data_IF_682602488794
#
_entry.id   IF_682602488794
#
_cell.length_a   1.000
_cell.length_b   1.000
_cell.length_c   1.000
_cell.angle_alpha   90.00
_cell.angle_beta   90.00
_cell.angle_gamma   90.00
#
_symmetry.space_group_name_H-M   'P 1'
#
loop_
_entity.id
_entity.type
_entity.pdbx_description
1 polymer ?
#
# COMPACT_ATOMS: atom_id res chain seq x y z
N UNK A 1 10.35 -2.31 0.97
CA UNK A 1 10.66 -3.17 1.95
C UNK A 1 11.89 -2.38 3.04
N UNK A 2 11.94 -2.55 4.17
CA UNK A 2 12.21 -1.46 5.16
C UNK A 2 13.95 -1.83 5.15
N UNK A 3 14.49 -0.83 5.27
CA UNK A 3 15.98 -0.50 5.27
C UNK A 3 17.03 -1.11 6.17
N UNK A 4 16.27 -1.44 7.49
CA UNK A 4 16.58 -2.15 8.18
C UNK A 4 16.60 -4.02 7.94
N UNK A 5 15.77 -4.10 7.00
CA UNK A 5 15.53 -5.48 6.22
C UNK A 5 16.57 -5.88 5.29
N UNK A 6 16.76 -4.74 4.39
CA UNK A 6 17.63 -4.89 3.29
C UNK A 6 19.25 -4.64 4.14
N UNK A 7 19.27 -4.57 5.09
CA UNK A 7 20.91 -4.78 5.85
C UNK A 7 20.77 -5.46 6.32
N UNK A 8 19.90 -6.96 6.50
CA UNK A 8 19.77 -7.99 7.01
C UNK A 8 19.85 -8.99 5.68
N UNK A 9 19.73 -8.59 4.91
CA UNK A 9 19.51 -9.60 3.55
C UNK A 9 20.08 -9.81 2.40
N UNK A 10 20.91 -8.42 2.30
CA UNK A 10 21.95 -8.61 1.05
C UNK A 10 22.96 -9.12 1.15
N UNK A 11 23.83 -10.07 0.12
CA UNK A 11 24.70 -10.19 0.25
C UNK A 11 25.87 -8.77 0.14
N UNK A 12 26.20 -8.82 1.43
CA UNK A 12 27.62 -7.84 1.54
C UNK A 12 29.13 -8.16 1.73
N UNK A 13 29.92 -7.30 1.83
CA UNK A 13 31.64 -7.90 0.98
C UNK A 13 31.46 -7.83 2.88
N UNK A 14 33.04 -8.76 3.51
CA UNK A 14 33.31 -8.52 4.67
C UNK A 14 33.43 -6.81 5.19
N UNK A 15 34.35 -6.09 4.32
CA UNK A 15 34.09 -4.55 5.09
C UNK A 15 32.49 -4.02 5.28
N UNK A 16 31.48 -4.25 3.65
CA UNK A 16 30.29 -3.57 3.64
C UNK A 16 29.29 -4.19 5.01
N UNK A 17 29.46 -5.75 5.55
CA UNK A 17 29.37 -6.30 6.52
C UNK A 17 29.60 -5.09 7.90
N UNK A 18 30.88 -4.82 8.32
CA UNK A 18 31.03 -3.90 9.81
C UNK A 18 30.33 -2.55 9.37
N UNK A 19 30.14 -1.96 8.20
CA UNK A 19 29.68 -0.82 8.32
C UNK A 19 27.87 -0.77 8.33
N UNK A 20 27.69 -1.79 8.32
CA UNK A 20 26.16 -2.58 8.23
C UNK A 20 25.91 -2.76 9.49
N UNK A 21 26.66 -3.53 10.39
CA UNK A 21 26.57 -3.72 11.50
C UNK A 21 26.88 -2.93 12.20
N UNK A 22 27.46 -1.76 12.13
CA UNK A 22 27.34 -0.37 12.71
C UNK A 22 26.38 0.22 12.82
N UNK A 23 26.05 0.75 11.44
CA UNK A 23 24.54 1.20 11.30
C UNK A 23 23.25 0.55 11.88
N UNK A 24 23.07 -0.44 12.12
CA UNK A 24 22.68 -1.67 13.21
C UNK A 24 22.43 -1.09 14.77
N UNK A 25 23.81 -1.13 15.06
CA UNK A 25 24.18 -1.06 16.12
C UNK A 25 23.92 0.49 17.19
N UNK A 26 24.41 1.97 15.66
CA UNK A 26 24.35 3.15 16.14
C UNK A 26 22.61 3.56 16.62
N UNK A 27 21.45 2.55 15.87
CA UNK A 27 20.05 2.81 15.57
C UNK A 27 19.72 4.41 15.25
N UNK A 28 19.03 4.96 16.13
CA UNK A 28 18.98 6.64 15.85
C UNK A 28 20.23 7.51 16.15
N UNK A 29 21.51 7.26 16.76
CA UNK A 29 22.56 8.16 17.14
C UNK A 29 23.28 8.19 15.48
N UNK A 30 22.97 7.22 14.62
CA UNK A 30 23.50 7.68 13.41
C UNK A 30 22.90 8.97 12.56
N UNK A 31 21.75 9.76 13.15
CA UNK A 31 21.49 10.92 12.39
C UNK A 31 22.55 11.86 13.11
N UNK A 32 23.14 11.82 13.91
CA UNK A 32 24.07 13.00 14.39
C UNK A 32 25.55 12.81 13.73
N UNK A 33 25.72 11.62 12.86
CA UNK A 33 26.90 11.08 12.87
C UNK A 33 26.90 11.80 11.01
N UNK A 34 28.58 12.00 10.93
CA UNK A 34 28.92 12.04 9.34
C UNK A 34 29.50 11.47 8.96
N UNK A 35 30.05 10.80 7.18
CA UNK A 35 30.70 9.94 6.95
C UNK A 35 32.17 9.82 7.76
N UNK A 36 32.35 10.70 7.59
CA UNK A 36 33.69 10.93 8.19
C UNK A 36 34.12 10.83 9.52
N UNK A 37 32.83 10.64 10.32
CA UNK A 37 33.43 10.12 11.77
C UNK A 37 32.96 8.65 11.71
N UNK A 38 31.71 8.12 10.96
CA UNK A 38 31.95 6.66 10.71
C UNK A 38 33.19 5.97 10.32
N UNK A 39 33.78 6.86 9.27
CA UNK A 39 35.00 5.78 8.84
C UNK A 39 35.77 6.17 9.35
N UNK A 40 36.47 7.24 10.20
CA UNK A 40 37.47 6.78 11.34
C UNK A 40 37.09 5.95 12.41
N UNK A 41 36.03 5.60 12.98
CA UNK A 41 35.64 4.36 13.52
C UNK A 41 35.71 3.47 13.32
N UNK A 42 35.40 2.59 12.35
CA UNK A 42 35.54 1.48 11.12
C UNK A 42 36.54 1.65 10.71
N UNK A 43 37.75 2.46 10.44
CA UNK A 43 38.71 2.42 9.40
C UNK A 43 38.33 1.94 8.36
N UNK A 44 37.34 3.04 7.74
CA UNK A 44 37.33 2.84 6.09
C UNK A 44 37.56 4.07 5.51
N UNK A 45 36.94 3.86 4.29
CA UNK A 45 37.44 5.38 3.74
C UNK A 45 35.59 5.65 3.39
N UNK A 46 35.44 7.38 3.60
CA UNK A 46 34.42 7.86 3.47
C UNK A 46 33.41 7.12 2.20
N UNK A 47 34.35 7.23 1.42
CA UNK A 47 34.01 6.55 0.08
C UNK A 47 33.16 4.90 0.00
N UNK A 48 33.30 3.97 0.95
CA UNK A 48 33.36 2.85 0.90
C UNK A 48 31.51 3.06 1.86
N UNK A 49 31.26 3.52 2.30
CA UNK A 49 30.15 4.22 3.40
C UNK A 49 29.06 4.87 2.43
N UNK A 50 29.53 6.05 1.33
CA UNK A 50 28.87 5.98 0.41
C UNK A 50 28.63 5.30 -0.75
N UNK A 51 29.09 4.67 -1.01
CA UNK A 51 28.88 2.68 -2.05
C UNK A 51 28.10 1.96 -1.67
N UNK A 52 27.73 1.58 -0.26
CA UNK A 52 27.21 1.28 0.42
C UNK A 52 25.59 1.56 0.21
N UNK A 53 25.66 3.06 1.03
CA UNK A 53 24.23 3.22 0.76
C UNK A 53 23.71 3.60 -0.95
N UNK A 54 24.50 3.91 -2.07
CA UNK A 54 24.39 3.95 -3.67
C UNK A 54 24.29 2.36 -3.74
N UNK A 55 24.46 1.30 -3.06
CA UNK A 55 24.61 -0.45 -3.57
C UNK A 55 22.81 -0.56 -2.93
N UNK A 56 22.32 0.28 -1.62
CA UNK A 56 21.21 0.20 -0.82
C UNK A 56 20.10 0.63 -1.93
N UNK A 57 20.44 1.59 -3.21
CA UNK A 57 19.60 1.89 -3.57
C UNK A 57 19.18 3.30 -3.59
N UNK A 58 20.08 4.31 -2.87
CA UNK A 58 19.90 5.81 -2.12
C UNK A 58 21.06 6.82 -2.99
N UNK A 59 20.83 7.55 -3.42
CA UNK A 59 21.63 8.71 -4.19
C UNK A 59 22.63 8.72 -3.07
N UNK A 60 23.23 8.92 -2.01
CA UNK A 60 24.40 9.00 -1.17
C UNK A 60 23.81 8.62 0.34
N UNK A 61 24.99 9.00 1.19
CA UNK A 61 25.05 8.73 2.80
C UNK A 61 23.62 9.90 3.26
N UNK A 62 23.44 10.95 2.93
CA UNK A 62 22.35 11.62 3.92
C UNK A 62 21.12 11.23 3.33
N UNK A 63 20.56 10.89 2.29
CA UNK A 63 19.14 10.16 1.95
C UNK A 63 19.08 9.39 2.57
N UNK A 64 19.69 8.37 2.39
CA UNK A 64 20.26 6.73 3.13
C UNK A 64 19.69 6.96 4.88
N UNK A 65 20.85 8.05 5.02
CA UNK A 65 20.70 8.63 6.57
C UNK A 65 18.97 9.43 7.28
N UNK A 66 18.59 9.79 6.41
CA UNK A 66 17.02 10.13 6.53
C UNK A 66 16.17 9.45 6.48
N UNK A 67 16.48 8.14 5.53
CA UNK A 67 14.98 7.69 5.09
C UNK A 67 15.42 6.52 6.57
N UNK A 68 16.44 6.15 7.10
CA UNK A 68 16.62 5.15 8.19
C UNK A 68 16.36 5.51 9.00
N UNK A 69 16.72 6.80 9.78
CA UNK A 69 16.25 7.39 10.83
C UNK A 69 14.40 7.82 11.06
N UNK A 70 13.63 7.91 9.83
CA UNK A 70 12.62 7.84 9.68
C UNK A 70 12.06 6.11 9.78
N UNK A 71 12.89 5.54 9.35
CA UNK A 71 12.28 4.00 9.55
C UNK A 71 12.59 4.04 10.95
N UNK A 72 13.53 3.89 11.90
CA UNK A 72 13.61 3.84 13.37
C UNK A 72 12.53 4.45 14.10
N UNK A 73 12.39 5.83 13.80
CA UNK A 73 11.24 6.25 14.75
C UNK A 73 9.71 5.42 14.20
N UNK A 74 9.27 5.77 13.00
CA UNK A 74 8.06 4.80 12.89
C UNK A 74 8.24 3.26 13.25
N UNK A 75 9.61 3.10 13.70
CA UNK A 75 9.36 1.00 13.95
C UNK A 75 9.61 1.06 15.43
N UNK A 76 10.06 2.29 16.30
CA UNK A 76 10.11 2.57 17.64
C UNK A 76 8.74 3.38 18.07
N UNK A 77 7.75 3.30 17.19
CA UNK A 77 6.15 4.02 17.62
C UNK A 77 5.56 2.59 18.43
N UNK A 78 4.99 3.32 19.59
CA UNK A 78 4.07 1.82 20.42
C UNK A 78 3.33 1.20 20.28
N UNK A 79 3.69 0.12 19.95
CA UNK A 79 3.28 -1.33 19.00
C UNK A 79 3.24 -2.18 20.07
N UNK A 80 2.14 -3.17 20.38
CA UNK A 80 2.04 -4.07 20.74
C UNK A 80 3.06 -5.72 20.54
N UNK A 81 3.20 -6.28 21.69
CA UNK A 81 4.34 -7.45 21.56
C UNK A 81 3.26 -8.74 20.20
N UNK A 82 2.37 -7.98 19.61
CA UNK A 82 1.78 -9.01 18.85
C UNK A 82 2.31 -8.90 17.55
N UNK A 83 2.74 -9.97 16.63
CA UNK A 83 3.32 -10.04 15.36
C UNK A 83 2.47 -10.38 14.38
N UNK A 84 2.28 -9.25 13.41
CA UNK A 84 1.29 -9.28 12.25
C UNK A 84 1.13 -10.65 11.68
N UNK A 85 3.01 -11.33 11.24
CA UNK A 85 2.77 -12.91 10.71
C UNK A 85 2.30 -13.70 10.95
N UNK A 86 2.37 -14.26 12.75
CA UNK A 86 2.22 -14.93 13.39
C UNK A 86 1.54 -14.49 14.91
N UNK A 87 0.28 -14.32 14.45
CA UNK A 87 -0.39 -13.59 15.48
C UNK A 87 -1.26 -14.34 16.54
N UNK A 88 -1.18 -15.32 16.45
CA UNK A 88 -1.29 -16.64 17.68
C UNK A 88 -0.66 -18.01 17.01
N UNK A 89 -0.55 -18.84 18.48
CA UNK A 89 0.28 -20.10 18.18
C UNK A 89 -0.52 -20.97 18.88
N UNK A 90 0.12 -22.02 18.70
CA UNK A 90 -0.87 -23.81 18.68
C UNK A 90 -1.66 -23.51 20.15
N UNK A 91 -0.85 -23.13 21.01
CA UNK A 91 -1.49 -23.01 22.49
C UNK A 91 -2.36 -22.17 23.01
N UNK A 92 -2.71 -21.52 22.22
CA UNK A 92 -3.74 -20.40 22.43
C UNK A 92 -5.02 -20.72 22.57
N UNK A 93 -6.02 -20.28 23.35
CA UNK A 93 -7.25 -21.28 23.40
C UNK A 93 -8.11 -19.70 22.39
N UNK A 94 -9.42 -19.98 22.36
CA UNK A 94 -10.23 -19.41 21.31
C UNK A 94 -10.90 -18.07 21.80
N UNK A 95 -10.33 -17.65 23.29
CA UNK A 95 -10.38 -16.53 23.73
C UNK A 95 -9.35 -15.50 23.33
N UNK A 96 -7.58 -16.12 23.63
CA UNK A 96 -6.89 -15.81 23.44
C UNK A 96 -6.71 -15.68 21.83
N UNK A 97 -7.56 -16.29 21.04
CA UNK A 97 -6.97 -15.88 19.48
C UNK A 97 -7.86 -14.69 19.36
N UNK A 98 -8.92 -14.85 19.98
CA UNK A 98 -10.21 -13.02 19.58
C UNK A 98 -9.50 -12.22 19.86
N UNK A 99 -9.20 -12.03 20.99
CA UNK A 99 -8.36 -10.85 22.09
C UNK A 99 -7.17 -10.79 21.52
N UNK A 100 -6.25 -10.83 20.87
CA UNK A 100 -5.35 -10.94 20.00
C UNK A 100 -5.32 -10.59 18.66
N UNK A 101 -6.23 -11.23 18.13
CA UNK A 101 -6.78 -10.57 16.46
C UNK A 101 -7.61 -9.31 16.82
N UNK A 102 -8.16 -8.75 17.58
CA UNK A 102 -8.77 -7.78 18.02
C UNK A 102 -8.28 -6.25 18.03
N UNK A 103 -6.75 -7.30 18.79
CA UNK A 103 -6.01 -6.16 19.60
C UNK A 103 -4.78 -5.72 18.27
N UNK A 104 -4.50 -6.76 17.78
CA UNK A 104 -3.81 -6.65 15.56
C UNK A 104 -4.59 -5.73 15.11
N UNK A 105 -5.75 -5.93 14.45
CA UNK A 105 -6.46 -5.07 14.19
C UNK A 105 -6.71 -3.68 14.24
N UNK A 106 -6.98 -2.82 15.82
CA UNK A 106 -6.69 -2.14 16.28
C UNK A 106 -5.42 -1.63 15.74
N UNK A 107 -4.08 -2.46 16.14
CA UNK A 107 -2.68 -1.65 15.76
C UNK A 107 -2.71 -1.48 14.46
N UNK A 108 -3.29 -1.98 13.38
CA UNK A 108 -2.84 -1.93 12.08
C UNK A 108 -3.57 -0.76 11.35
N UNK A 109 -4.83 -0.43 12.31
CA UNK A 109 -5.45 1.03 11.85
C UNK A 109 -5.03 1.35 11.96
N UNK A 110 -4.35 1.57 13.81
CA UNK A 110 -3.93 2.99 14.17
C UNK A 110 -2.08 3.20 13.18
N UNK A 111 -1.39 2.11 12.86
CA UNK A 111 -0.47 2.31 12.32
C UNK A 111 -0.49 2.52 10.86
N UNK A 112 -1.63 2.37 9.93
CA UNK A 112 -1.95 2.86 8.64
C UNK A 112 -1.97 4.11 8.89
N UNK A 113 -3.12 4.32 9.71
CA UNK A 113 -3.63 5.93 9.98
C UNK A 113 -2.50 6.85 10.32
N UNK A 114 -1.91 6.47 11.23
CA UNK A 114 -0.19 7.23 11.51
C UNK A 114 0.45 7.38 9.90
N UNK A 115 0.76 6.54 9.73
CA UNK A 115 1.36 6.73 7.84
C UNK A 115 0.67 7.69 6.68
N UNK A 116 -0.71 8.27 7.17
CA UNK A 116 -1.30 8.95 6.26
C UNK A 116 -0.66 10.59 5.74
N UNK A 117 -0.63 10.55 4.77
CA UNK A 117 0.03 11.77 4.00
C UNK A 117 -1.42 12.65 3.78
N UNK A 118 -1.52 13.72 4.29
CA UNK A 118 -2.75 14.54 3.77
C UNK A 118 -2.96 15.23 2.47
N UNK A 119 -1.73 15.65 2.16
CA UNK A 119 -1.50 15.96 0.95
C UNK A 119 -1.24 14.46 -0.30
N UNK A 120 -0.81 13.38 0.27
CA UNK A 120 -0.44 12.21 -0.73
C UNK A 120 -2.68 11.91 -0.97
N UNK A 121 -3.12 11.88 0.09
CA UNK A 121 -4.62 11.95 0.42
C UNK A 121 -5.32 12.26 -1.04
N UNK A 122 -5.08 14.30 -0.85
CA UNK A 122 -5.47 15.42 -1.46
C UNK A 122 -5.48 14.49 -2.92
N UNK A 123 -4.19 14.39 -3.40
CA UNK A 123 -3.83 14.33 -4.49
C UNK A 123 -4.21 13.16 -5.20
N UNK A 124 -4.28 11.76 -4.43
CA UNK A 124 -5.35 10.90 -5.12
C UNK A 124 -6.94 10.62 -5.14
N UNK A 125 -7.33 11.98 -4.16
CA UNK A 125 -8.76 12.02 -4.76
C UNK A 125 -9.17 13.08 -5.76
N UNK A 126 -7.57 14.34 -6.05
CA UNK A 126 -7.83 14.43 -7.27
C UNK A 126 -7.74 13.86 -8.68
N UNK A 127 -6.53 12.86 -8.59
CA UNK A 127 -6.19 12.02 -9.56
C UNK A 127 -8.08 10.82 -9.77
N UNK A 128 -8.35 10.62 -9.07
CA UNK A 128 -9.88 9.77 -9.01
C UNK A 128 -11.08 11.23 -9.52
N UNK A 129 -10.97 12.29 -8.88
CA UNK A 129 -12.25 13.25 -9.52
C UNK A 129 -11.85 13.06 -10.83
N UNK A 130 -11.04 13.95 -11.21
CA UNK A 130 -10.53 14.60 -12.82
C UNK A 130 -10.50 13.55 -13.86
N UNK A 131 -10.61 12.03 -13.51
CA UNK A 131 -10.52 10.91 -14.43
C UNK A 131 -12.04 10.54 -14.65
N UNK A 132 -12.57 10.11 -15.74
CA UNK A 132 -13.76 9.08 -15.57
C UNK A 132 -13.27 7.40 -15.58
N UNK A 133 -12.31 6.77 -15.99
CA UNK A 133 -11.97 6.15 -15.70
C UNK A 133 -10.90 5.50 -14.86
N UNK A 134 -11.35 4.41 -13.82
CA UNK A 134 -9.97 4.28 -12.89
C UNK A 134 -9.90 2.71 -12.70
N UNK A 135 -8.83 2.39 -13.57
CA UNK A 135 -7.86 1.51 -13.78
C UNK A 135 -7.56 0.99 -12.22
N UNK A 136 -7.55 -0.53 -11.55
CA UNK A 136 -7.09 -0.95 -10.06
C UNK A 136 -6.70 -2.12 -10.97
N UNK A 137 -4.97 -2.19 -10.28
CA UNK A 137 -4.40 -3.23 -10.86
C UNK A 137 -3.63 -3.93 -9.25
N UNK A 138 -3.69 -5.37 -9.06
CA UNK A 138 -3.73 -5.51 -8.02
C UNK A 138 -3.36 -6.99 -8.08
N UNK A 139 -2.70 -7.93 -7.20
CA UNK A 139 -2.34 -9.54 -7.60
C UNK A 139 -2.90 -9.96 -6.48
N UNK A 140 -3.52 -11.10 -6.17
CA UNK A 140 -3.58 -12.03 -5.09
C UNK A 140 -4.92 -11.62 -4.60
N UNK A 141 -5.53 -11.72 -3.23
CA UNK A 141 -6.24 -11.43 -2.08
C UNK A 141 -6.68 -9.63 -2.17
N UNK A 142 -5.99 -8.77 -2.58
CA UNK A 142 -6.30 -7.33 -2.48
C UNK A 142 -7.43 -7.26 -4.12
N UNK A 143 -7.34 -8.36 -4.79
CA UNK A 143 -7.90 -7.82 -5.75
C UNK A 143 -9.58 -7.51 -5.37
N UNK A 144 -9.65 -8.75 -4.33
CA UNK A 144 -11.29 -8.88 -3.84
C UNK A 144 -11.60 -7.64 -3.22
N UNK A 145 -10.72 -6.84 -2.10
CA UNK A 145 -11.04 -5.44 -1.76
C UNK A 145 -11.16 -4.18 -3.11
N UNK A 146 -10.25 -4.31 -4.06
CA UNK A 146 -10.46 -3.43 -5.48
C UNK A 146 -11.73 -3.69 -5.42
N UNK A 147 -12.21 -5.12 -6.02
CA UNK A 147 -13.80 -5.17 -6.25
C UNK A 147 -15.28 -4.46 -5.60
N UNK A 148 -14.86 -4.69 -4.27
CA UNK A 148 -15.32 -4.03 -2.87
C UNK A 148 -16.03 -2.57 -3.15
N UNK A 149 -14.34 -1.83 -3.57
CA UNK A 149 -14.12 -0.39 -3.80
C UNK A 149 -14.75 -0.17 -5.25
N UNK A 150 -14.78 -0.93 -6.21
CA UNK A 150 -15.36 -0.73 -7.24
C UNK A 150 -16.71 -0.67 -7.35
N UNK A 151 -17.42 -1.54 -6.60
CA UNK A 151 -18.94 -1.80 -6.17
C UNK A 151 -19.80 -0.37 -5.69
N UNK A 152 -18.73 -0.21 -4.39
CA UNK A 152 -18.96 1.13 -3.96
C UNK A 152 -18.78 2.37 -5.10
N UNK A 153 -18.22 2.81 -5.54
CA UNK A 153 -18.09 3.56 -6.49
C UNK A 153 -19.24 3.32 -7.76
N UNK A 154 -19.53 2.30 -8.38
CA UNK A 154 -20.19 2.05 -9.25
C UNK A 154 -22.12 2.31 -9.03
N UNK A 155 -22.18 2.17 -7.32
CA UNK A 155 -23.19 2.97 -6.92
C UNK A 155 -23.55 4.67 -6.95
N UNK A 156 -22.55 5.29 -6.93
CA UNK A 156 -22.38 6.42 -7.54
C UNK A 156 -21.86 6.98 -8.86
N UNK A 157 -22.71 5.81 -9.93
CA UNK A 157 -22.09 6.29 -11.01
C UNK A 157 -20.43 6.36 -11.45
N UNK A 158 -20.08 5.26 -10.75
CA UNK A 158 -18.21 6.21 -11.37
C UNK A 158 -17.45 4.31 -11.66
N UNK A 159 -17.20 4.77 -13.02
CA UNK A 159 -16.33 3.52 -13.41
C UNK A 159 -15.12 3.21 -12.63
N UNK A 160 -15.16 1.94 -12.57
CA UNK A 160 -13.43 1.39 -11.64
C UNK A 160 -13.33 -0.19 -12.50
N UNK A 161 -12.53 -0.37 -13.19
CA UNK A 161 -11.70 -1.91 -13.81
C UNK A 161 -11.01 -2.21 -12.85
N UNK A 162 -11.45 -3.68 -12.76
CA UNK A 162 -10.09 -4.21 -11.68
C UNK A 162 -9.52 -5.30 -12.31
N UNK A 163 -8.28 -4.82 -12.43
CA UNK A 163 -7.46 -6.29 -13.04
C UNK A 163 -6.70 -6.82 -12.17
N UNK A 164 -6.27 -8.45 -12.52
CA UNK A 164 -5.23 -9.54 -12.05
C UNK A 164 -4.32 -9.41 -12.73
N UNK A 165 -4.70 -9.79 -14.30
CA UNK A 165 -2.93 -9.15 -15.56
C UNK A 165 -3.13 -7.84 -16.06
N UNK A 166 -1.91 -7.48 -15.82
CA UNK A 166 -2.06 -6.38 -16.98
C UNK A 166 -1.68 -6.04 -18.20
N UNK A 167 -2.68 -7.54 -19.33
CA UNK A 167 -2.38 -7.19 -20.22
C UNK A 167 -3.13 -6.35 -20.98
N UNK A 168 -4.17 -6.53 -20.71
CA UNK A 168 -5.51 -5.95 -21.14
C UNK A 168 -5.03 -4.01 -20.90
N UNK A 169 -5.18 -4.04 -19.64
CA UNK A 169 -4.57 -2.57 -18.55
C UNK A 169 -3.83 -1.82 -19.49
N UNK A 170 -2.30 -2.85 -20.10
CA UNK A 170 -1.66 -2.02 -20.64
C UNK A 170 -1.45 -1.72 -21.91
N UNK A 171 -2.70 -2.62 -22.83
CA UNK A 171 -2.43 -2.08 -23.93
C UNK A 171 -3.41 -0.72 -24.12
N UNK A 172 -4.66 -0.69 -23.19
CA UNK A 172 -4.77 1.01 -23.34
C UNK A 172 -4.52 1.86 -22.68
N UNK A 173 -3.09 1.94 -21.37
CA UNK A 173 -1.76 2.67 -21.42
C UNK A 173 -0.85 2.96 -22.38
N UNK A 174 -0.63 2.28 -23.42
CA UNK A 174 -0.28 2.99 -24.45
C UNK A 174 -1.17 3.64 -25.05
N UNK A 175 -2.18 3.87 -25.30
CA UNK A 175 -3.36 4.98 -25.77
C UNK A 175 -3.61 5.97 -25.17
N UNK A 176 -3.32 6.09 -23.85
CA UNK A 176 -3.90 7.37 -23.10
C UNK A 176 -3.25 8.03 -22.89
N UNK A 177 -3.33 9.40 -22.71
CA UNK A 177 -2.85 10.85 -22.76
C UNK A 177 -3.19 11.09 -21.19
N UNK A 178 -2.17 12.08 -20.56
CA UNK A 178 -2.54 12.49 -19.35
C UNK A 178 -3.94 13.32 -18.84
N UNK A 179 -4.72 12.95 -18.08
CA UNK A 179 -6.25 12.88 -18.06
C UNK A 179 -7.11 12.14 -18.10
N UNK A 180 -6.74 11.24 -19.17
CA UNK A 180 -7.82 10.39 -19.74
C UNK A 180 -8.46 9.60 -19.02
N UNK A 181 -7.32 8.87 -17.88
CA UNK A 181 -7.53 7.37 -16.71
C UNK A 181 -6.70 7.79 -15.90
N UNK A 182 -7.10 6.98 -14.10
CA UNK A 182 -6.51 7.21 -13.34
C UNK A 182 -6.45 5.75 -12.66
N UNK A 183 -5.16 5.60 -13.19
CA UNK A 183 -4.15 4.15 -12.37
C UNK A 183 -3.93 4.31 -10.86
N UNK A 184 -4.53 3.16 -10.43
CA UNK A 184 -4.07 2.38 -8.77
C UNK A 184 -3.45 1.38 -8.90
N UNK A 185 -2.19 1.75 -8.28
CA UNK A 185 -1.25 0.28 -8.54
C UNK A 185 -1.17 -0.31 -7.07
N UNK A 186 -1.47 -1.77 -6.60
CA UNK A 186 -1.42 -2.25 -5.05
C UNK A 186 -0.61 -3.27 -5.27
N UNK A 187 0.62 -3.27 -4.41
CA UNK A 187 1.58 -4.27 -4.35
C UNK A 187 1.84 -3.95 -2.80
N UNK A 188 2.07 -4.96 -1.93
CA UNK A 188 3.04 -5.19 -0.68
C UNK A 188 4.14 -4.62 -0.44
N UNK A 189 4.73 -5.67 -1.30
CA UNK A 189 6.24 -5.17 -1.65
C UNK A 189 6.96 -4.26 -2.68
N UNK A 190 5.96 -4.01 -3.36
CA UNK A 190 6.26 -2.84 -4.58
C UNK A 190 6.98 -3.26 -5.26
N UNK A 191 7.43 -4.89 -5.26
CA UNK A 191 8.35 -5.41 -6.64
C UNK A 191 7.28 -6.72 -7.47
N UNK A 192 5.81 -6.14 -7.06
CA UNK A 192 5.33 -7.30 -8.03
C UNK A 192 5.79 -6.48 -9.61
N UNK A 193 5.98 -7.58 -10.61
CA UNK A 193 6.95 -6.78 -11.77
C UNK A 193 5.50 -6.38 -12.69
N UNK A 194 4.50 -6.95 -12.74
CA UNK A 194 3.17 -6.46 -13.09
C UNK A 194 2.93 -4.76 -12.53
N UNK A 195 2.95 -4.16 -11.73
CA UNK A 195 2.78 -3.33 -10.96
C UNK A 195 3.88 -2.09 -11.59
N UNK A 196 5.23 -2.87 -11.54
CA UNK A 196 6.43 -2.24 -11.96
C UNK A 196 6.17 -1.76 -13.61
N UNK A 197 6.03 -3.14 -14.23
CA UNK A 197 5.69 -2.95 -15.83
C UNK A 197 5.07 -1.58 -16.04
N UNK A 198 3.43 -1.80 -15.60
CA UNK A 198 2.93 -0.53 -15.71
C UNK A 198 3.09 0.94 -15.58
N UNK A 199 3.43 1.12 -14.25
CA UNK A 199 4.32 2.33 -13.81
C UNK A 199 5.23 2.91 -14.34
N UNK A 200 6.14 1.81 -15.21
CA UNK A 200 7.15 1.93 -16.16
C UNK A 200 6.65 2.80 -17.18
N UNK A 201 5.52 1.95 -18.16
CA UNK A 201 4.62 2.42 -18.84
C UNK A 201 3.80 3.71 -18.71
N UNK A 202 3.42 3.84 -17.53
CA UNK A 202 2.51 5.11 -16.85
C UNK A 202 3.33 6.54 -16.80
N UNK A 203 4.66 6.51 -16.71
CA UNK A 203 5.46 7.38 -16.41
C UNK A 203 6.50 8.06 -18.05
N UNK A 204 6.41 6.66 -18.95
CA UNK A 204 6.98 6.67 -20.39
C UNK A 204 5.51 8.15 -20.87
N UNK A 205 4.72 7.59 -20.71
CA UNK A 205 3.16 8.50 -21.06
C UNK A 205 2.95 9.96 -20.30
N UNK A 206 3.45 10.30 -19.33
CA UNK A 206 3.61 10.86 -18.40
C UNK A 206 2.06 10.87 -17.68
N UNK A 207 1.65 10.05 -17.24
CA UNK A 207 0.16 9.78 -16.36
C UNK A 207 0.75 9.86 -15.30
N UNK A 208 0.32 10.35 -14.06
CA UNK A 208 0.03 10.32 -12.59
C UNK A 208 -0.49 9.20 -12.05
N UNK A 209 -0.19 8.31 -11.76
CA UNK A 209 -0.95 7.40 -11.12
C UNK A 209 -0.71 7.20 -9.68
N UNK A 210 -1.72 6.24 -8.52
CA UNK A 210 -1.44 6.15 -7.10
C UNK A 210 -0.92 5.22 -7.08
N UNK A 211 -0.20 4.94 -6.03
CA UNK A 211 0.32 3.35 -5.34
C UNK A 211 0.15 3.42 -4.24
N UNK A 212 -0.49 1.96 -3.88
CA UNK A 212 -0.76 1.61 -2.10
C UNK A 212 0.18 0.57 -1.84
N UNK A 213 1.12 0.55 -1.41
CA UNK A 213 2.75 -0.05 -0.82
C UNK A 213 3.18 -0.25 0.47
N UNK A 214 3.85 -1.01 1.17
CA UNK A 214 4.39 -1.48 2.17
C UNK A 214 5.08 0.29 2.42
N UNK A 215 5.24 0.74 3.48
CA UNK A 215 6.70 2.04 4.03
C UNK A 215 7.76 1.31 3.75
N UNK A 216 8.36 2.20 3.64
CA UNK A 216 10.34 2.17 3.22
C UNK A 216 9.92 2.30 1.70
N UNK A 217 11.69 1.82 1.26
CA UNK A 217 12.28 1.43 -0.03
C UNK A 217 11.84 0.77 -0.67
N UNK A 218 10.88 0.96 -1.84
CA UNK A 218 11.14 0.21 -2.86
C UNK A 218 10.39 0.77 -4.29
N UNK A 219 10.63 -0.20 -4.85
CA UNK A 219 10.66 -0.13 -6.69
C UNK A 219 9.16 1.04 -7.12
N UNK A 220 8.36 0.08 -6.72
CA UNK A 220 7.23 1.07 -7.25
C UNK A 220 6.71 2.26 -6.88
N UNK A 221 6.92 2.94 -5.49
CA UNK A 221 6.76 3.75 -4.97
C UNK A 221 8.07 5.00 -5.65
N UNK A 222 8.83 4.90 -5.66
CA UNK A 222 10.15 5.64 -6.41
C UNK A 222 9.78 5.94 -7.89
N UNK A 223 8.74 5.00 -8.57
CA UNK A 223 8.42 5.29 -9.84
C UNK A 223 7.37 6.30 -9.74
N UNK A 224 6.61 6.19 -8.62
CA UNK A 224 5.32 6.73 -8.34
C UNK A 224 5.42 8.27 -7.57
N UNK A 225 4.99 8.83 -7.84
CA UNK A 225 4.70 10.32 -7.28
C UNK A 225 3.36 10.50 -6.20
N UNK A 226 2.23 9.24 -6.16
CA UNK A 226 1.34 9.95 -4.95
C UNK A 226 1.16 7.82 -4.47
N UNK A 227 2.07 8.36 -3.19
CA UNK A 227 1.78 7.20 -2.87
C UNK A 227 1.43 6.92 -1.32
N UNK A 228 0.67 5.78 -1.15
CA UNK A 228 -0.12 5.84 0.03
C UNK A 228 0.02 4.43 0.90
N UNK A 229 0.65 4.29 1.44
CA UNK A 229 1.54 3.81 2.70
C UNK A 229 0.82 2.63 3.39
N UNK A 230 0.60 1.56 3.41
CA UNK A 230 0.39 0.63 4.46
C UNK A 230 1.17 0.06 5.56
N UNK A 231 0.86 -0.61 6.65
CA UNK A 231 1.15 -1.48 7.48
C UNK A 231 2.71 -2.36 7.18
N UNK A 232 3.75 -2.07 7.73
CA UNK A 232 4.84 -3.34 7.00
C UNK A 232 5.36 -4.20 7.98
N UNK A 233 4.53 -4.16 8.67
CA UNK A 233 4.96 -5.51 9.89
C UNK A 233 4.61 -6.86 9.23
N UNK A 234 3.90 -7.03 8.37
CA UNK A 234 3.64 -8.49 8.05
C UNK A 234 4.94 -9.06 7.09
N UNK A 235 5.47 -10.13 7.66
CA UNK A 235 6.47 -10.78 6.72
C UNK A 235 5.88 -11.91 5.51
N UNK A 236 6.52 -11.22 4.65
CA UNK A 236 5.91 -12.09 2.97
C UNK A 236 5.88 -13.58 2.70
N UNK A 237 7.65 -14.41 3.49
CA UNK A 237 7.29 -15.52 3.15
C UNK A 237 6.99 -16.55 4.89
N UNK A 238 6.93 -15.83 5.42
CA UNK A 238 6.30 -16.45 7.18
C UNK A 238 5.29 -15.89 7.93
N UNK A 239 4.19 -15.65 6.83
CA UNK A 239 2.93 -15.66 8.10
C UNK A 239 2.10 -16.85 7.58
N UNK A 240 1.25 -16.58 8.48
CA UNK A 240 0.07 -17.66 8.62
C UNK A 240 -1.23 -17.58 7.50
N UNK A 241 -0.80 -16.38 7.35
CA UNK A 241 -2.46 -15.38 6.49
C UNK A 241 -1.62 -13.57 6.71
N UNK A 242 -2.75 -13.03 4.97
CA UNK A 242 -2.58 -11.83 4.78
C UNK A 242 -3.96 -11.15 5.68
N UNK A 243 -3.11 -10.74 7.07
CA UNK A 243 -4.08 -9.40 7.78
C UNK A 243 -3.73 -8.38 7.69
N UNK A 244 -2.31 -8.17 7.88
CA UNK A 244 -2.24 -6.40 8.09
C UNK A 244 -2.40 -5.72 6.68
N UNK A 245 -1.75 -6.36 5.83
CA UNK A 245 -1.89 -5.86 4.40
C UNK A 245 -3.40 -5.67 3.87
N UNK A 246 -4.24 -6.48 3.60
CA UNK A 246 -5.47 -6.82 3.75
C UNK A 246 -6.12 -5.63 4.29
N UNK A 247 -6.09 -5.29 5.93
CA UNK A 247 -6.86 -4.34 6.21
C UNK A 247 -6.58 -3.09 5.82
N UNK A 248 -5.16 -2.79 6.04
CA UNK A 248 -4.77 -1.62 5.55
C UNK A 248 -5.18 -1.48 4.48
N UNK A 249 -5.30 -2.08 3.42
CA UNK A 249 -6.05 -1.29 1.98
C UNK A 249 -7.04 -1.59 2.38
N UNK A 250 -8.06 -2.52 2.65
CA UNK A 250 -9.54 -1.96 2.91
C UNK A 250 -9.56 -0.97 3.84
N UNK A 251 -8.86 -0.41 4.48
CA UNK A 251 -8.85 0.73 5.41
C UNK A 251 -8.64 2.28 4.61
N UNK A 252 -7.36 2.31 3.48
CA UNK A 252 -7.10 3.16 2.60
C UNK A 252 -8.17 3.20 1.47
N UNK A 253 -8.89 2.26 0.74
CA UNK A 253 -9.84 2.49 -0.16
C UNK A 253 -11.34 2.92 0.27
N UNK A 254 -11.68 2.45 1.48
CA UNK A 254 -12.81 3.08 2.42
C UNK A 254 -12.10 4.52 2.79
N UNK A 255 -11.21 4.90 3.04
CA UNK A 255 -11.03 6.45 2.98
C UNK A 255 -11.20 7.07 1.68
N UNK A 256 -10.41 6.61 0.51
CA UNK A 256 -10.41 7.36 -0.90
C UNK A 256 -12.09 7.32 -1.65
N UNK A 257 -13.13 6.18 -0.89
CA UNK A 257 -14.24 6.26 -1.50
C UNK A 257 -15.34 7.33 -0.41
N UNK A 258 -14.83 7.43 0.84
CA UNK A 258 -15.32 8.41 1.72
C UNK A 258 -15.48 9.78 1.35
N UNK A 259 -13.63 10.06 1.11
CA UNK A 259 -13.60 11.00 0.63
C UNK A 259 -14.11 11.74 -0.62
N UNK A 260 -14.04 10.89 -1.93
CA UNK A 260 -14.76 10.83 -2.46
C UNK A 260 -16.20 11.37 -3.06
N UNK A 261 -16.60 10.54 -2.21
CA UNK A 261 -18.18 10.91 -1.83
C UNK A 261 -18.62 11.71 -0.72
N UNK A 262 -17.58 12.24 -0.39
CA UNK A 262 -18.02 13.65 0.24
C UNK A 262 -18.04 14.82 -0.65
N UNK A 263 -17.52 14.91 -1.53
CA UNK A 263 -17.15 15.64 -2.98
C UNK A 263 -18.65 16.22 -3.55
N UNK A 264 -19.61 15.67 -3.10
CA UNK A 264 -20.87 15.65 -4.04
C UNK A 264 -21.82 15.02 -2.82
N UNK A 265 -22.00 15.23 -1.53
CA UNK A 265 -22.78 14.09 -0.62
C UNK A 265 -24.22 14.19 -1.28
N UNK A 266 -24.44 15.09 -1.18
CA UNK A 266 -26.31 15.45 -1.29
C UNK A 266 -26.65 14.31 -2.61
N UNK A 267 -25.80 14.61 -3.82
CA UNK A 267 -26.42 14.13 -4.73
C UNK A 267 -25.92 12.63 -5.16
N UNK A 268 -24.45 11.97 -4.67
CA UNK A 268 -24.18 10.92 -3.99
C UNK A 268 -25.08 10.04 -3.39
N UNK A 269 -25.49 10.58 -2.24
CA UNK A 269 -26.67 9.61 -1.56
C UNK A 269 -28.66 9.68 -2.11
N UNK A 270 -28.39 10.77 -2.80
CA UNK A 270 -29.69 10.61 -3.80
C UNK A 270 -29.41 9.71 -4.87
N UNK A 271 -28.35 9.52 -5.70
CA UNK A 271 -28.17 8.48 -6.47
C UNK A 271 -28.12 6.98 -6.01
N UNK A 272 -27.50 6.90 -4.76
CA UNK A 272 -27.61 5.20 -4.40
C UNK A 272 -28.73 5.12 -3.50
N UNK A 273 -29.56 5.77 -2.66
CA UNK A 273 -31.06 5.73 -2.78
C UNK A 273 -31.58 5.32 -3.84
N UNK A 274 -32.21 6.33 -5.23
CA UNK A 274 -32.19 5.53 -6.23
C UNK A 274 -32.16 4.28 -6.87
N UNK A 275 -30.91 3.96 -7.02
CA UNK A 275 -30.34 2.84 -7.64
C UNK A 275 -30.79 1.48 -6.68
N UNK A 276 -30.95 2.00 -5.29
CA UNK A 276 -31.16 0.73 -4.31
C UNK A 276 -32.81 0.68 -4.66
N UNK A 277 -33.87 0.91 -4.50
CA UNK A 277 -35.07 1.18 -4.76
C UNK A 277 -35.52 0.89 -5.99
N UNK A 278 -34.39 1.08 -7.34
CA UNK A 278 -34.95 0.52 -8.62
C UNK A 278 -34.36 -0.87 -8.67
N UNK A 279 -33.24 -1.43 -7.72
CA UNK A 279 -33.20 -2.72 -7.87
C UNK A 279 -33.78 -4.06 -6.91
N UNK A 280 -34.21 -3.34 -5.85
CA UNK A 280 -35.40 -3.86 -5.02
C UNK A 280 -36.74 -4.29 -5.63
N UNK A 281 -37.16 -3.17 -5.92
CA UNK A 281 -38.84 -2.94 -6.96
C UNK A 281 -38.45 -3.98 -8.01
N UNK A 282 -37.51 -4.02 -8.60
CA UNK A 282 -37.10 -5.40 -9.75
C UNK A 282 -36.72 -6.98 -9.03
N UNK A 283 -36.14 -6.96 -7.62
CA UNK A 283 -36.01 -8.29 -6.95
C UNK A 283 -37.73 -8.79 -6.52
N UNK A 284 -38.78 -7.68 -5.88
CA UNK A 284 -39.42 -7.86 -5.85
C UNK A 284 -40.87 -8.25 -6.47
N UNK A 285 -40.27 -7.75 -8.28
CA UNK A 285 -41.17 -8.20 -8.97
C UNK A 285 -40.70 -9.67 -9.41
N UNK A 286 -39.98 -9.62 -9.48
CA UNK A 286 -39.52 -11.28 -9.79
C UNK A 286 -40.13 -12.82 -9.18
N UNK A 287 -40.38 -11.96 -7.91
CA UNK A 287 -40.44 -13.01 -6.65
C UNK A 287 -41.98 -12.91 -6.76
N UNK A 288 -42.72 -12.27 -7.62
CA UNK A 288 -44.44 -12.29 -7.63
C UNK A 288 -44.35 -13.33 -8.25
N UNK A 289 -43.77 -12.95 -9.60
CA UNK A 289 -43.73 -13.67 -11.13
C UNK A 289 -43.52 -15.27 -11.09
N UNK A 290 -42.72 -15.39 -9.80
CA UNK A 290 -41.89 -17.03 -9.68
C UNK A 290 -43.35 -17.05 -8.79
N UNK A 291 -43.92 -16.59 -7.61
CA UNK A 291 -44.96 -16.93 -6.57
C UNK A 291 -46.51 -17.47 -7.19
N UNK A 292 -46.55 -16.95 -8.60
CA UNK A 292 -47.86 -17.15 -9.66
C UNK A 292 -47.53 -18.34 -10.49
N UNK A 293 -46.42 -19.01 -11.07
CA UNK A 293 -45.99 -19.41 -11.39
C UNK A 293 -46.03 -20.96 -11.21
N UNK A 294 -45.96 -21.12 -9.53
CA UNK A 294 -45.65 -22.55 -8.76
C UNK A 294 -47.08 -23.06 -8.36
N UNK A 295 -48.05 -21.96 -8.97
CA UNK A 295 -49.82 -22.37 -8.11
C UNK A 295 -50.29 -22.68 -9.32
N UNK A 296 -49.98 -23.02 -10.60
CA UNK A 296 -50.56 -23.35 -11.34
C UNK A 296 -49.97 -25.14 -11.51
#
# INVERSE_FOLDING_TARGET
>A
MLISDKLKSFDFTYAEKEIVKYFLNQKEEIARQSTREISKRLYCSPSSIIRLCQKLGFTGFEEFKEMYVEELHYLNSNFSDINPSIPFMTEDNIQTISNKMCSLYHEIIDDTHSLLDHDMLRKSLNLLKNNKNIYIISSGSQNDLALTFRDKMARIGKHVNVYQSIDEPYYEACYLNKGDACFLLISYTGETQNCIRMANKLNERNIDFITITSFGTNTLSSLSRCVLHVSTREKIRNNLGTFSMNLSTLYLLDLLYSMYFSLNYKENKKKKIKIADEYENFTSSLIRDTSNDLIK
#
